data_IF_482425721351
#
_entry.id   IF_482425721351
#
_cell.length_a   1.000
_cell.length_b   1.000
_cell.length_c   1.000
_cell.angle_alpha   90.00
_cell.angle_beta   90.00
_cell.angle_gamma   90.00
#
_symmetry.space_group_name_H-M   'P 1'
#
loop_
_entity.id
_entity.type
_entity.pdbx_description
1 polymer ?
#
# COMPACT_ATOMS: atom_id res chain seq x y z
N UNK A 1 -18.24 -6.15 8.33
CA UNK A 1 -17.18 -6.61 8.80
C UNK A 1 -16.96 -6.67 10.27
N UNK A 2 -16.51 -8.13 10.62
CA UNK A 2 -16.13 -8.44 12.21
C UNK A 2 -15.08 -7.47 12.14
N UNK A 3 -14.92 -6.27 13.05
CA UNK A 3 -14.11 -5.74 13.33
C UNK A 3 -12.46 -6.54 13.10
N UNK A 4 -11.13 -5.99 12.74
CA UNK A 4 -9.96 -6.13 13.39
C UNK A 4 -9.68 -7.16 14.82
N UNK A 5 -9.30 -8.69 14.73
CA UNK A 5 -8.61 -9.07 15.68
C UNK A 5 -7.27 -9.56 15.38
N UNK A 6 -6.47 -8.80 16.77
CA UNK A 6 -5.09 -9.07 16.69
C UNK A 6 -5.23 -11.06 17.06
N UNK A 7 -3.89 -11.44 16.37
CA UNK A 7 -3.65 -13.17 16.92
C UNK A 7 -3.12 -13.15 18.31
N UNK A 8 -2.78 -12.19 19.23
CA UNK A 8 -2.53 -11.60 20.73
C UNK A 8 -4.27 -12.02 21.01
N UNK A 9 -5.50 -11.30 20.68
CA UNK A 9 -6.25 -11.50 21.20
C UNK A 9 -7.19 -12.88 21.36
N UNK A 10 -6.79 -13.28 19.46
CA UNK A 10 -7.93 -14.89 19.49
C UNK A 10 -6.95 -15.87 20.14
N UNK A 11 -5.60 -16.10 20.59
CA UNK A 11 -5.27 -16.31 21.44
C UNK A 11 -4.69 -16.55 22.80
N UNK A 12 -5.78 -15.74 23.56
CA UNK A 12 -5.25 -14.89 24.72
C UNK A 12 -4.01 -15.18 25.23
N UNK A 13 -3.06 -14.40 24.16
CA UNK A 13 -2.13 -13.79 24.64
C UNK A 13 -0.76 -15.49 24.41
N UNK A 14 -1.59 -16.47 24.00
CA UNK A 14 -0.99 -17.93 24.14
C UNK A 14 -0.16 -18.21 23.22
N UNK A 15 0.80 -17.58 22.49
CA UNK A 15 1.46 -17.64 21.37
C UNK A 15 2.38 -19.22 20.94
N UNK A 16 2.61 -19.80 22.54
CA UNK A 16 3.45 -21.02 22.47
C UNK A 16 5.03 -20.32 21.89
N UNK A 17 5.60 -21.72 21.29
CA UNK A 17 6.63 -21.29 21.05
C UNK A 17 6.62 -21.28 19.06
N UNK A 18 5.59 -21.62 18.57
CA UNK A 18 5.90 -21.44 16.68
C UNK A 18 4.98 -19.66 16.51
N UNK A 19 4.45 -19.09 17.01
CA UNK A 19 3.85 -18.25 16.98
C UNK A 19 4.35 -16.91 17.63
N UNK A 20 5.00 -15.88 16.61
CA UNK A 20 5.72 -13.94 16.72
C UNK A 20 5.19 -13.36 16.07
N UNK A 21 5.10 -11.86 16.55
CA UNK A 21 4.13 -10.82 16.07
C UNK A 21 5.55 -9.87 15.75
N UNK A 22 5.27 -9.32 14.81
CA UNK A 22 5.95 -8.50 14.15
C UNK A 22 5.26 -6.89 13.93
N UNK A 23 5.78 -6.19 14.72
CA UNK A 23 4.80 -4.84 14.30
C UNK A 23 5.69 -3.42 13.87
N UNK A 24 5.46 -2.99 13.77
CA UNK A 24 6.27 -1.34 13.19
C UNK A 24 5.78 0.16 13.07
N UNK A 25 6.10 0.84 13.22
CA UNK A 25 5.43 2.68 13.94
C UNK A 25 5.17 2.65 12.45
N UNK A 26 5.88 1.90 11.26
CA UNK A 26 6.08 2.60 9.79
C UNK A 26 5.14 2.58 9.38
N UNK A 27 4.01 2.12 9.03
CA UNK A 27 2.62 2.26 8.19
C UNK A 27 1.43 2.75 8.85
N UNK A 28 0.93 2.56 10.60
CA UNK A 28 0.01 2.93 11.09
C UNK A 28 -0.04 4.00 11.66
N UNK A 29 1.45 4.62 12.05
CA UNK A 29 1.78 5.79 12.51
C UNK A 29 2.75 6.71 11.26
N UNK A 30 2.56 6.46 10.09
CA UNK A 30 3.51 6.86 9.67
C UNK A 30 4.84 7.20 9.50
N UNK A 31 5.45 6.37 10.58
CA UNK A 31 6.62 6.97 10.99
C UNK A 31 7.55 6.17 10.61
N UNK A 32 7.77 5.89 9.00
CA UNK A 32 8.68 5.33 8.76
C UNK A 32 10.25 5.40 8.82
N UNK A 33 10.49 6.64 8.90
CA UNK A 33 11.63 7.07 9.31
C UNK A 33 12.17 7.26 10.51
N UNK A 34 11.39 6.71 11.71
CA UNK A 34 11.80 6.47 12.84
C UNK A 34 12.46 5.24 13.45
N UNK A 35 12.46 4.39 12.56
CA UNK A 35 12.95 3.28 12.24
C UNK A 35 12.63 2.25 13.89
N UNK A 36 11.74 2.12 14.40
CA UNK A 36 10.71 1.60 15.49
C UNK A 36 10.34 0.49 14.65
N UNK A 37 10.69 -0.77 15.24
CA UNK A 37 9.91 -2.13 15.23
C UNK A 37 10.10 -2.55 15.92
N UNK A 38 8.87 -3.70 16.35
CA UNK A 38 9.34 -4.45 17.65
C UNK A 38 8.82 -6.30 17.00
N UNK A 39 9.44 -7.31 17.52
CA UNK A 39 8.74 -8.31 17.94
C UNK A 39 8.41 -9.01 19.41
N UNK A 40 7.37 -9.52 19.13
CA UNK A 40 7.02 -10.27 20.28
C UNK A 40 6.53 -11.16 20.06
N UNK A 41 7.48 -11.96 21.35
CA UNK A 41 7.43 -14.21 20.78
C UNK A 41 7.25 -14.35 22.77
N UNK A 42 7.10 -15.47 22.93
CA UNK A 42 6.92 -16.32 24.34
C UNK A 42 8.22 -17.00 24.02
N UNK A 43 8.48 -17.65 22.99
CA UNK A 43 9.88 -18.46 22.75
C UNK A 43 11.14 -17.83 22.98
N UNK A 44 11.74 -18.39 24.37
CA UNK A 44 12.67 -17.41 24.95
C UNK A 44 13.61 -18.03 24.14
N UNK A 45 13.74 -19.18 23.34
CA UNK A 45 15.65 -19.32 22.33
C UNK A 45 15.49 -18.69 21.31
N UNK A 46 14.11 -18.07 20.77
CA UNK A 46 13.94 -17.18 19.54
C UNK A 46 14.87 -16.11 19.91
N UNK A 47 14.11 -15.54 20.97
CA UNK A 47 14.36 -14.22 21.61
C UNK A 47 15.80 -13.68 21.85
N UNK A 48 16.38 -15.02 22.61
CA UNK A 48 17.70 -15.18 22.91
C UNK A 48 18.52 -14.57 21.50
N UNK A 49 18.23 -15.72 20.41
CA UNK A 49 18.90 -15.63 19.03
C UNK A 49 19.19 -14.48 18.50
N UNK A 50 17.41 -13.47 18.38
CA UNK A 50 16.74 -12.42 18.21
C UNK A 50 17.98 -11.56 19.03
N UNK A 51 18.23 -11.45 20.02
CA UNK A 51 18.56 -10.34 20.88
C UNK A 51 20.18 -10.19 20.53
N UNK A 52 20.84 -10.90 20.23
CA UNK A 52 22.42 -11.03 20.12
C UNK A 52 22.33 -10.51 18.30
N UNK A 53 21.33 -10.90 17.96
CA UNK A 53 21.57 -9.96 15.96
C UNK A 53 20.97 -8.80 16.20
N UNK A 54 20.08 -8.48 17.25
CA UNK A 54 19.55 -7.17 17.11
C UNK A 54 20.48 -6.07 17.58
N UNK A 55 21.69 -6.35 18.21
CA UNK A 55 22.56 -5.11 18.95
C UNK A 55 23.30 -4.31 17.27
N UNK A 56 23.13 -4.77 16.12
CA UNK A 56 23.12 -3.93 14.93
C UNK A 56 22.31 -3.17 14.43
N UNK A 57 20.79 -3.39 15.47
CA UNK A 57 19.60 -2.80 14.42
C UNK A 57 18.83 -1.96 15.79
N UNK A 58 19.35 -1.81 16.99
CA UNK A 58 19.35 -0.91 18.50
C UNK A 58 18.07 0.21 17.77
N UNK A 59 16.92 1.12 18.31
CA UNK A 59 16.30 1.48 18.28
C UNK A 59 16.94 2.79 19.37
N UNK A 60 17.11 4.36 19.07
CA UNK A 60 18.29 4.86 19.89
C UNK A 60 17.48 5.17 20.50
N UNK A 61 18.28 5.01 22.38
CA UNK A 61 17.58 5.76 23.38
C UNK A 61 16.36 6.73 23.30
N UNK A 62 16.72 7.95 22.76
CA UNK A 62 15.85 8.86 22.30
C UNK A 62 14.51 8.94 21.85
N UNK A 63 14.91 7.70 20.66
CA UNK A 63 13.18 7.10 19.96
C UNK A 63 12.58 6.53 20.87
N UNK A 64 13.58 5.60 21.56
CA UNK A 64 12.74 4.78 22.40
C UNK A 64 11.76 5.50 24.19
N UNK A 65 12.19 6.53 24.04
CA UNK A 65 11.63 7.95 24.54
C UNK A 65 10.38 8.69 23.86
N UNK A 66 10.39 8.70 23.02
CA UNK A 66 9.65 9.63 22.75
C UNK A 66 8.47 8.35 22.15
N UNK A 67 8.71 6.97 21.77
CA UNK A 67 7.82 6.28 21.31
C UNK A 67 7.13 6.08 22.77
N UNK A 68 7.67 5.96 23.55
CA UNK A 68 7.04 5.19 24.83
C UNK A 68 5.74 6.80 25.41
N UNK A 69 6.53 8.07 25.36
CA UNK A 69 5.27 9.09 25.72
C UNK A 69 4.20 8.98 24.64
N UNK A 70 4.41 8.76 23.45
CA UNK A 70 3.04 8.43 22.49
C UNK A 70 2.62 7.25 22.71
N UNK A 71 2.87 5.85 22.80
CA UNK A 71 2.13 4.88 22.93
C UNK A 71 1.27 5.07 24.50
N UNK A 72 1.70 5.47 25.40
CA UNK A 72 0.88 5.85 27.16
C UNK A 72 0.22 6.51 26.97
N UNK A 73 0.26 7.24 26.05
CA UNK A 73 -1.22 8.68 25.92
C UNK A 73 -2.16 7.44 25.43
N UNK A 74 -3.00 6.76 25.72
CA UNK A 74 -3.96 6.60 25.63
C UNK A 74 -4.87 6.80 24.20
N UNK A 75 -5.25 8.70 25.17
CA UNK A 75 -6.06 9.42 24.32
C UNK A 75 -5.71 9.70 23.21
N UNK A 76 -4.44 10.11 23.08
CA UNK A 76 -4.01 10.27 21.76
C UNK A 76 -3.45 9.36 20.66
N UNK A 77 -3.65 8.11 20.79
CA UNK A 77 -4.03 6.96 20.23
C UNK A 77 -4.77 6.28 19.65
N UNK A 78 -6.41 6.55 20.50
CA UNK A 78 -7.31 6.52 20.09
C UNK A 78 -8.07 7.21 18.91
N UNK A 79 -7.55 8.48 19.26
CA UNK A 79 -8.02 9.68 18.45
C UNK A 79 -7.12 9.68 17.14
N UNK A 80 -6.13 9.24 17.34
CA UNK A 80 -5.14 9.40 15.99
C UNK A 80 -5.44 8.30 14.96
N UNK A 81 -5.45 6.86 15.76
CA UNK A 81 -6.27 5.84 14.86
C UNK A 81 -7.49 5.63 14.36
N UNK A 82 -8.51 6.70 15.01
CA UNK A 82 -9.80 6.83 14.41
C UNK A 82 -9.85 7.60 13.42
N UNK A 83 -8.76 8.65 13.34
CA UNK A 83 -9.23 10.17 12.55
C UNK A 83 -8.11 9.02 10.87
N UNK A 84 -6.79 8.85 11.30
CA UNK A 84 -6.24 7.78 10.26
C UNK A 84 -6.95 6.73 9.91
N UNK A 85 -8.01 5.86 10.47
CA UNK A 85 -8.75 5.00 9.51
C UNK A 85 -9.83 5.90 8.69
N UNK A 86 -10.68 6.73 9.11
CA UNK A 86 -11.30 7.68 8.70
C UNK A 86 -10.85 8.07 7.56
N UNK A 87 -9.72 8.76 7.29
CA UNK A 87 -9.06 9.59 6.10
C UNK A 87 -8.57 8.23 5.11
N UNK A 88 -7.97 6.64 5.53
CA UNK A 88 -7.64 6.34 4.52
C UNK A 88 -8.77 5.52 4.14
N UNK A 89 -9.49 5.21 4.50
CA UNK A 89 -11.43 4.30 4.05
C UNK A 89 -11.54 6.06 3.07
N UNK A 90 -11.28 7.41 3.25
CA UNK A 90 -11.88 8.41 2.54
C UNK A 90 -10.99 8.22 0.95
N UNK A 91 -9.84 8.14 1.12
CA UNK A 91 -8.87 7.27 0.26
C UNK A 91 -9.37 6.34 -0.63
N UNK A 92 -9.29 5.21 0.06
CA UNK A 92 -9.40 4.02 -0.33
C UNK A 92 -11.04 4.19 -1.64
N UNK A 93 -12.41 5.08 -0.61
CA UNK A 93 -13.07 4.97 -1.91
C UNK A 93 -13.47 5.98 -2.68
N UNK A 94 -12.22 6.79 -3.04
CA UNK A 94 -11.79 7.99 -3.89
C UNK A 94 -11.32 6.86 -5.21
N UNK A 95 -10.10 6.19 -4.56
CA UNK A 95 -9.61 5.08 -5.30
C UNK A 95 -10.63 4.16 -6.11
N UNK A 96 -11.21 3.37 -5.23
CA UNK A 96 -12.28 2.19 -5.69
C UNK A 96 -13.39 2.85 -7.23
N UNK A 97 -13.71 3.90 -6.14
CA UNK A 97 -14.59 4.52 -6.88
C UNK A 97 -14.56 4.83 -8.94
N UNK A 98 -13.52 5.35 -8.93
CA UNK A 98 -12.73 5.64 -9.99
C UNK A 98 -12.38 4.53 -10.94
N UNK A 99 -12.01 3.40 -10.22
CA UNK A 99 -11.76 1.96 -10.56
C UNK A 99 -13.07 1.52 -11.41
N UNK A 100 -14.02 1.69 -10.64
CA UNK A 100 -15.17 0.77 -10.70
C UNK A 100 -15.64 2.19 -12.08
N UNK A 101 -15.69 2.94 -12.21
CA UNK A 101 -16.07 3.91 -13.56
C UNK A 101 -15.42 3.13 -15.01
N UNK A 102 -14.05 3.01 -14.67
CA UNK A 102 -13.30 2.62 -15.24
C UNK A 102 -13.07 1.10 -15.55
N UNK A 103 -14.01 0.47 -15.09
CA UNK A 103 -14.44 -1.06 -15.26
C UNK A 103 -13.39 -1.85 -15.06
N UNK A 104 -12.42 -1.40 -13.83
CA UNK A 104 -11.01 -2.02 -14.00
C UNK A 104 -11.25 -3.04 -12.62
N UNK A 105 -11.48 -4.35 -12.65
CA UNK A 105 -11.33 -5.42 -11.67
C UNK A 105 -10.07 -4.77 -10.84
N UNK A 106 -10.26 -5.26 -9.47
CA UNK A 106 -9.51 -4.91 -8.11
C UNK A 106 -10.33 -5.58 -7.17
N UNK A 107 -9.26 -5.95 -6.05
CA UNK A 107 -9.15 -6.90 -5.10
C UNK A 107 -9.39 -6.10 -3.70
N UNK A 108 -11.13 -6.24 -3.65
CA UNK A 108 -11.22 -4.89 -2.62
C UNK A 108 -10.57 -5.47 -1.01
N UNK A 109 -10.02 -3.96 -0.36
CA UNK A 109 -9.40 -4.16 0.32
C UNK A 109 -10.35 -4.07 2.05
N UNK A 110 -9.85 -4.47 2.85
CA UNK A 110 -10.31 -5.12 4.07
C UNK A 110 -9.63 -4.08 5.08
N UNK A 111 -8.20 -3.88 4.81
CA UNK A 111 -6.74 -3.03 5.44
C UNK A 111 -6.41 -2.99 4.15
N UNK A 112 -5.04 -2.03 5.13
CA UNK A 112 -4.04 -1.72 4.21
C UNK A 112 -4.21 0.06 3.91
N UNK A 113 -3.30 0.42 2.63
CA UNK A 113 -3.12 1.36 2.33
C UNK A 113 -2.81 1.26 1.14
N UNK A 114 -3.48 0.65 0.44
CA UNK A 114 -3.17 0.10 -1.29
C UNK A 114 -4.67 -0.85 -1.62
N UNK A 115 -4.24 -0.93 -3.11
CA UNK A 115 -5.31 -1.82 -3.41
C UNK A 115 -4.63 -2.64 -4.75
N UNK A 116 -4.86 -3.82 -5.24
CA UNK A 116 -4.20 -4.48 -6.04
C UNK A 116 -5.07 -4.77 -7.42
N UNK A 117 -5.08 -4.30 -8.10
CA UNK A 117 -5.58 -3.89 -9.58
C UNK A 117 -5.58 -4.45 -11.02
N UNK A 118 -6.14 -5.18 -11.65
CA UNK A 118 -5.88 -6.11 -12.90
C UNK A 118 -6.06 -4.90 -14.26
N UNK A 119 -5.13 -4.47 -14.77
CA UNK A 119 -4.91 -3.82 -15.94
C UNK A 119 -4.62 -4.62 -17.38
N UNK A 120 -5.01 -6.34 -16.87
CA UNK A 120 -4.66 -7.10 -17.81
C UNK A 120 -5.58 -6.79 -19.34
N UNK A 121 -6.79 -6.76 -19.14
CA UNK A 121 -7.42 -6.10 -20.12
C UNK A 121 -7.05 -4.75 -20.83
N UNK A 122 -6.26 -4.12 -20.47
CA UNK A 122 -5.24 -3.03 -21.25
C UNK A 122 -4.18 -3.36 -22.14
N UNK A 123 -3.40 -4.92 -21.74
CA UNK A 123 -2.33 -5.09 -22.46
C UNK A 123 -2.85 -6.07 -23.74
N UNK A 124 -2.02 -5.62 -25.09
CA UNK A 124 -1.94 -6.33 -26.29
C UNK A 124 -2.02 -7.67 -25.73
N UNK A 125 -0.94 -8.50 -24.96
CA UNK A 125 -0.52 -9.82 -25.09
C UNK A 125 -0.50 -9.39 -23.50
N UNK A 126 -1.19 -10.84 -22.90
CA UNK A 126 -1.06 -10.92 -21.56
C UNK A 126 0.55 -11.36 -20.82
N UNK A 127 1.29 -10.80 -21.20
CA UNK A 127 3.20 -10.60 -20.64
C UNK A 127 3.62 -9.81 -20.04
N UNK A 128 4.56 -10.30 -18.87
CA UNK A 128 5.78 -8.72 -18.35
C UNK A 128 6.22 -7.85 -18.93
N UNK A 129 6.18 -8.31 -19.93
CA UNK A 129 6.41 -7.12 -21.35
C UNK A 129 5.67 -6.12 -21.33
N UNK A 130 3.98 -6.10 -21.75
CA UNK A 130 3.67 -5.32 -21.75
C UNK A 130 2.82 -5.02 -20.47
N UNK A 131 3.12 -5.30 -19.34
CA UNK A 131 3.00 -4.63 -17.98
C UNK A 131 3.98 -3.91 -17.82
N UNK A 132 5.05 -4.05 -18.17
CA UNK A 132 6.38 -3.04 -17.91
C UNK A 132 6.19 -1.87 -18.80
N UNK A 133 5.49 -2.00 -20.46
CA UNK A 133 5.37 -0.91 -20.80
C UNK A 133 3.70 -0.34 -20.72
N UNK A 134 2.78 -0.57 -19.91
CA UNK A 134 1.65 -0.02 -19.73
C UNK A 134 2.65 0.97 -18.35
N UNK A 135 3.15 0.56 -17.67
CA UNK A 135 3.83 1.21 -16.43
C UNK A 135 4.44 2.28 -16.80
N UNK A 136 5.16 2.20 -17.72
CA UNK A 136 5.85 3.45 -18.30
C UNK A 136 4.74 4.48 -19.12
N UNK A 137 3.79 3.84 -19.74
CA UNK A 137 3.24 5.07 -20.32
C UNK A 137 2.13 5.25 -18.76
N UNK A 138 1.98 5.06 -18.26
CA UNK A 138 0.98 5.63 -16.84
C UNK A 138 2.18 6.76 -16.04
N UNK A 139 3.57 6.25 -15.96
CA UNK A 139 4.75 7.38 -15.28
C UNK A 139 4.90 8.22 -16.32
N UNK A 140 5.34 8.03 -17.59
CA UNK A 140 5.32 9.39 -19.05
C UNK A 140 4.65 9.84 -19.48
N UNK A 141 3.08 9.65 -18.87
CA UNK A 141 2.24 10.22 -19.56
C UNK A 141 0.91 10.90 -18.79
N UNK A 142 0.86 10.13 -17.80
CA UNK A 142 -0.16 9.84 -16.49
C UNK A 142 0.40 10.69 -15.27
N UNK A 143 1.79 10.44 -15.10
CA UNK A 143 2.55 11.37 -13.74
C UNK A 143 2.35 10.22 -12.77
N UNK A 144 2.29 8.74 -13.14
CA UNK A 144 1.81 7.73 -11.18
C UNK A 144 2.90 6.70 -11.29
N UNK A 145 3.27 6.63 -10.78
CA UNK A 145 4.06 5.73 -10.49
C UNK A 145 3.33 4.73 -9.58
N UNK A 146 2.69 3.28 -10.13
CA UNK A 146 2.58 2.13 -9.59
C UNK A 146 3.22 1.46 -9.53
N UNK A 147 3.22 0.27 -8.38
CA UNK A 147 3.95 -0.69 -8.46
C UNK A 147 3.44 -2.03 -9.18
N UNK A 148 4.68 -2.79 -10.22
CA UNK A 148 3.71 -3.74 -10.99
C UNK A 148 3.69 -5.11 -10.83
N UNK A 149 3.16 -6.01 -10.94
CA UNK A 149 2.97 -7.14 -10.27
C UNK A 149 4.29 -8.02 -10.33
N UNK A 150 5.24 -7.77 -11.57
CA UNK A 150 6.33 -8.48 -11.49
C UNK A 150 7.11 -8.16 -10.55
N UNK A 151 7.44 -7.11 -10.19
CA UNK A 151 8.12 -6.71 -8.95
C UNK A 151 7.33 -7.13 -7.58
N UNK A 152 6.65 -7.68 -7.58
CA UNK A 152 5.59 -8.32 -6.41
C UNK A 152 6.13 -9.81 -6.50
N UNK A 153 6.16 -10.42 -7.29
CA UNK A 153 6.11 -11.46 -7.78
C UNK A 153 5.09 -12.35 -8.16
N UNK A 154 3.94 -11.82 -8.43
CA UNK A 154 2.49 -11.80 -9.35
C UNK A 154 2.65 -12.96 -10.27
N UNK A 155 1.96 -13.84 -10.23
CA UNK A 155 1.93 -14.63 -11.76
C UNK A 155 1.84 -14.66 -13.27
N UNK A 156 0.78 -13.42 -12.72
CA UNK A 156 -0.01 -12.63 -13.68
C UNK A 156 -0.18 -11.72 -14.63
N UNK A 157 0.52 -11.31 -15.82
CA UNK A 157 0.66 -10.34 -15.61
C UNK A 157 -0.26 -9.14 -15.82
N UNK A 158 -0.06 -7.87 -15.94
CA UNK A 158 -1.00 -6.83 -15.98
C UNK A 158 -1.65 -6.05 -14.61
N UNK A 159 -1.44 -7.11 -13.62
CA UNK A 159 -1.34 -6.87 -11.98
C UNK A 159 -0.69 -5.22 -11.25
N UNK A 160 -0.80 -4.26 -10.76
CA UNK A 160 -0.89 -3.69 -10.33
C UNK A 160 -1.05 -3.18 -9.20
N UNK A 161 -0.09 -2.95 -8.08
CA UNK A 161 -0.69 -2.16 -6.83
C UNK A 161 -0.65 -0.60 -6.86
N UNK A 162 -1.71 -0.24 -6.19
CA UNK A 162 -2.23 1.72 -6.01
C UNK A 162 -2.21 1.94 -4.89
N UNK A 163 -1.37 2.77 -4.26
CA UNK A 163 -1.01 3.29 -3.09
C UNK A 163 -1.98 4.43 -2.55
N UNK A 164 -3.31 4.37 -2.00
CA UNK A 164 -3.93 5.41 -2.11
C UNK A 164 -3.95 6.71 -0.65
N UNK A 165 -2.82 6.06 0.41
CA UNK A 165 -2.46 6.86 1.55
C UNK A 165 -1.29 7.97 2.39
N UNK A 166 -1.06 7.99 1.05
CA UNK A 166 0.30 8.69 1.00
C UNK A 166 0.16 10.25 0.51
N UNK A 167 -1.28 10.61 -0.10
CA UNK A 167 -1.27 12.20 -0.11
C UNK A 167 -2.56 12.59 -0.05
N UNK A 168 -3.05 13.73 0.05
CA UNK A 168 -4.13 14.18 0.32
C UNK A 168 -5.22 14.02 -0.71
N UNK A 169 -6.38 13.90 -0.30
CA UNK A 169 -7.62 13.13 -0.84
C UNK A 169 -7.90 13.91 -2.76
N UNK A 170 -7.63 15.06 -2.20
CA UNK A 170 -7.93 15.92 -3.51
C UNK A 170 -6.60 15.79 -4.62
N UNK A 171 -5.33 14.88 -4.33
CA UNK A 171 -4.46 14.90 -4.74
C UNK A 171 -4.63 13.33 -5.63
N UNK A 172 -4.99 12.64 -4.95
CA UNK A 172 -5.77 11.63 -4.93
C UNK A 172 -6.38 11.31 -6.38
N UNK A 173 -7.43 12.49 -6.32
CA UNK A 173 -8.51 12.88 -7.10
C UNK A 173 -7.81 13.37 -8.93
N UNK A 174 -6.97 13.89 -8.38
CA UNK A 174 -6.83 14.38 -9.63
C UNK A 174 -5.59 13.27 -10.35
N UNK A 175 -5.07 12.43 -9.47
CA UNK A 175 -4.36 11.43 -9.84
C UNK A 175 -5.11 9.84 -10.50
N UNK A 176 -6.29 9.74 -10.10
CA UNK A 176 -7.26 8.91 -10.43
C UNK A 176 -7.71 8.78 -11.81
N UNK A 177 -7.96 10.65 -12.17
CA UNK A 177 -8.88 11.28 -13.40
C UNK A 177 -7.39 10.72 -14.48
N UNK A 178 -6.13 10.90 -14.15
CA UNK A 178 -5.46 11.16 -15.11
C UNK A 178 -5.05 9.77 -15.84
N UNK A 179 -4.99 8.82 -14.81
CA UNK A 179 -5.57 7.04 -14.73
C UNK A 179 -6.55 7.42 -15.95
N UNK A 180 -7.49 7.77 -15.41
CA UNK A 180 -9.02 7.51 -16.78
C UNK A 180 -8.84 7.51 -17.77
N UNK A 181 -8.09 9.08 -17.70
CA UNK A 181 -7.79 9.68 -19.49
C UNK A 181 -6.96 8.48 -20.11
N UNK A 182 -5.57 8.14 -19.24
CA UNK A 182 -4.99 7.33 -20.05
C UNK A 182 -5.82 6.17 -20.26
N UNK A 183 -6.29 5.65 -19.42
CA UNK A 183 -7.35 4.12 -19.90
C UNK A 183 -8.16 4.58 -20.96
N UNK A 184 -8.62 5.12 -20.78
CA UNK A 184 -9.99 5.50 -22.03
C UNK A 184 -8.92 5.80 -23.42
N UNK A 185 -8.23 6.16 -23.66
CA UNK A 185 -7.16 6.21 -24.54
C UNK A 185 -6.38 5.15 -24.90
N UNK A 186 -6.38 3.85 -24.26
CA UNK A 186 -5.46 2.69 -24.59
C UNK A 186 -6.66 2.10 -25.05
N UNK A 187 -7.82 2.31 -24.71
CA UNK A 187 -8.81 1.68 -24.81
C UNK A 187 -9.37 1.93 -26.06
N UNK A 188 -8.83 2.80 -26.64
CA UNK A 188 -9.17 3.79 -28.00
C UNK A 188 -8.48 3.30 -29.21
N UNK A 189 -7.61 3.17 -29.00
CA UNK A 189 -6.13 3.59 -30.00
C UNK A 189 -5.52 1.89 -29.92
N UNK A 190 -4.74 2.18 -31.01
CA UNK A 190 -4.02 0.92 -31.52
C UNK A 190 -2.57 1.84 -30.63
N UNK A 191 -2.01 0.33 -29.77
CA UNK A 191 -0.36 0.92 -28.86
C UNK A 191 0.73 1.75 -29.91
N UNK A 192 1.15 1.32 -31.52
CA UNK A 192 1.60 2.19 -31.99
C UNK A 192 1.40 3.22 -32.07
N UNK A 193 0.24 3.83 -32.01
CA UNK A 193 -0.87 5.27 -32.05
C UNK A 193 -0.27 6.12 -30.60
N UNK A 194 -0.03 5.51 -29.25
CA UNK A 194 0.04 5.59 -27.85
C UNK A 194 1.65 6.84 -27.91
N UNK A 195 1.91 7.89 -28.35
CA UNK A 195 2.67 8.46 -28.31
C UNK A 195 2.38 9.92 -27.94
N UNK A 196 3.24 10.68 -27.65
CA UNK A 196 3.42 12.06 -26.83
C UNK A 196 1.89 13.40 -27.64
N UNK A 197 1.93 13.26 -28.77
CA UNK A 197 1.24 13.96 -29.45
C UNK A 197 -0.31 13.27 -28.91
N UNK A 198 -0.63 12.38 -28.99
CA UNK A 198 -2.12 11.55 -28.73
C UNK A 198 -2.40 11.28 -27.40
N UNK A 199 -1.20 11.82 -26.59
CA UNK A 199 -1.52 11.62 -24.98
C UNK A 199 -1.46 12.48 -24.19
N UNK A 200 -1.02 14.29 -24.85
CA UNK A 200 -1.01 15.44 -24.17
C UNK A 200 -2.27 15.96 -23.40
N UNK A 201 -3.35 15.19 -23.99
CA UNK A 201 -4.28 15.25 -22.71
C UNK A 201 -4.50 14.91 -21.88
N UNK A 202 -3.37 14.02 -21.48
CA UNK A 202 -3.98 13.06 -20.16
C UNK A 202 -3.82 14.05 -19.22
N UNK A 203 -3.13 15.10 -19.33
CA UNK A 203 -3.16 15.83 -18.05
C UNK A 203 -3.78 17.14 -17.84
N UNK A 204 -4.75 17.43 -18.53
CA UNK A 204 -5.53 18.78 -18.94
C UNK A 204 -6.59 18.05 -18.02
#
# INVERSE_FOLDING_TARGET
GHGFQSVLQILDNDLGSDVHMVWAVSKDFGGSGLRVGVVYSQNEIFMEGLATSNIFSGVSGPMQYLMSEILTDDAFVDRFLEESRTRVIQSYRICTAKLEEMVLPFVPAEAGLFVYVDFSSLLPEKTFEWERKLGELMFEYAHLVLTPGASQRETRPGMFRICYAWVHPSILEVAMERLSRLVAKVRRMDWSDLQSRSLSSVLE
#
